data_IF_418712515065
#
_entry.id   IF_418712515065
#
_cell.length_a   1.000
_cell.length_b   1.000
_cell.length_c   1.000
_cell.angle_alpha   90.00
_cell.angle_beta   90.00
_cell.angle_gamma   90.00
#
_symmetry.space_group_name_H-M   'P 1'
#
loop_
_entity.id
_entity.type
_entity.pdbx_description
1 polymer ?
#
# COMPACT_ATOMS: atom_id res chain seq x y z
N UNK A 1 -5.12 0.97 45.01
CA UNK A 1 -4.90 2.22 44.66
C UNK A 1 -3.41 1.64 43.79
N UNK A 2 -2.93 2.10 42.45
CA UNK A 2 -1.74 2.09 41.40
C UNK A 2 -0.60 2.46 42.04
N UNK A 3 0.41 1.41 42.26
CA UNK A 3 1.92 1.82 42.38
C UNK A 3 2.23 3.10 41.65
N UNK A 4 2.81 4.12 41.92
CA UNK A 4 3.25 4.90 41.27
C UNK A 4 5.12 5.98 42.53
N UNK A 5 5.96 5.22 42.14
CA UNK A 5 7.06 6.09 42.16
C UNK A 5 7.12 7.38 42.23
N UNK A 6 7.52 8.17 43.18
CA UNK A 6 7.12 9.65 43.46
C UNK A 6 7.98 10.22 42.27
N UNK A 7 7.88 10.81 41.10
CA UNK A 7 8.66 11.49 40.18
C UNK A 7 8.29 10.90 39.12
N UNK A 8 8.15 9.46 38.80
CA UNK A 8 8.19 8.90 37.23
C UNK A 8 6.85 9.53 36.54
N UNK A 9 5.75 9.68 37.04
CA UNK A 9 4.78 10.33 36.19
C UNK A 9 5.07 11.60 35.65
N UNK A 10 5.93 12.65 36.53
CA UNK A 10 5.87 13.94 36.27
C UNK A 10 6.75 14.01 34.76
N UNK A 11 7.55 12.74 34.74
CA UNK A 11 8.96 12.94 33.61
C UNK A 11 8.37 12.45 32.26
N UNK A 12 7.48 11.86 32.71
CA UNK A 12 6.86 10.68 31.38
C UNK A 12 5.58 10.51 31.09
N UNK A 13 4.71 12.46 31.05
CA UNK A 13 3.82 12.48 31.35
C UNK A 13 3.33 12.40 29.89
N UNK A 14 3.92 11.78 28.65
CA UNK A 14 2.94 11.38 27.31
C UNK A 14 2.62 9.84 27.37
N UNK A 15 3.56 9.26 28.12
CA UNK A 15 3.09 7.73 28.87
C UNK A 15 2.41 7.60 29.77
N UNK A 16 2.57 8.11 30.79
CA UNK A 16 1.17 8.36 31.77
C UNK A 16 -0.06 8.68 31.40
N UNK A 17 -0.40 9.11 30.31
CA UNK A 17 -1.49 10.09 29.84
C UNK A 17 -2.44 8.76 29.12
N UNK A 18 -1.40 8.11 28.49
CA UNK A 18 -1.25 7.25 27.61
C UNK A 18 -1.88 5.72 28.34
N UNK A 19 -1.10 5.29 29.42
CA UNK A 19 -1.22 4.41 30.10
C UNK A 19 -2.90 4.89 31.04
N UNK A 20 -2.97 6.10 31.54
CA UNK A 20 -4.01 6.32 32.43
C UNK A 20 -5.26 6.35 31.53
N UNK A 21 -5.32 6.54 30.32
CA UNK A 21 -6.43 6.51 29.41
C UNK A 21 -6.61 5.28 29.20
N UNK A 22 -5.55 4.21 28.74
CA UNK A 22 -6.24 3.21 28.72
C UNK A 22 -7.18 1.98 29.82
N UNK A 23 -6.07 2.45 31.42
CA UNK A 23 -6.95 2.37 32.37
C UNK A 23 -8.34 2.83 32.60
N UNK A 24 -8.65 4.07 32.11
CA UNK A 24 -10.31 4.02 32.05
C UNK A 24 -11.15 3.73 31.01
N UNK A 25 -10.49 3.72 29.96
CA UNK A 25 -11.28 2.52 28.93
C UNK A 25 -11.42 1.49 29.03
N UNK A 26 -11.23 0.82 29.98
CA UNK A 26 -11.55 -0.62 29.93
C UNK A 26 -12.18 -0.56 31.18
N UNK A 27 -11.81 0.28 32.91
CA UNK A 27 -12.44 -0.31 33.96
C UNK A 27 -13.51 0.79 34.57
N UNK A 28 -13.63 2.14 33.48
CA UNK A 28 -14.38 3.33 34.14
C UNK A 28 -15.77 2.94 33.05
N UNK A 29 -17.23 3.00 33.45
CA UNK A 29 -18.29 3.46 32.69
C UNK A 29 -18.55 3.82 32.25
N UNK A 30 -18.34 5.24 32.96
CA UNK A 30 -18.51 6.93 32.89
C UNK A 30 -17.59 7.15 31.36
N UNK A 31 -16.83 6.51 31.26
CA UNK A 31 -15.95 6.92 30.02
C UNK A 31 -16.27 6.77 28.41
N UNK A 32 -16.24 8.05 28.11
CA UNK A 32 -16.74 7.93 26.98
C UNK A 32 -16.53 6.35 25.84
N UNK A 33 -15.59 6.06 26.29
CA UNK A 33 -15.03 4.35 25.07
C UNK A 33 -15.26 3.21 25.88
N UNK A 34 -15.87 3.47 27.15
CA UNK A 34 -16.07 2.14 28.10
C UNK A 34 -16.90 1.42 26.85
N UNK A 35 -18.24 1.59 26.37
CA UNK A 35 -19.08 0.70 26.00
C UNK A 35 -18.20 -0.16 24.63
N UNK A 36 -16.83 0.97 23.58
CA UNK A 36 -15.93 -0.34 23.29
C UNK A 36 -15.42 -0.81 23.27
N UNK A 37 -15.13 -0.86 24.54
CA UNK A 37 -13.87 -1.03 25.56
C UNK A 37 -14.05 -2.14 26.67
N UNK A 38 -14.34 -1.86 27.94
CA UNK A 38 -14.68 -2.61 29.03
C UNK A 38 -16.03 -3.46 28.86
N UNK A 39 -16.81 -2.70 28.12
CA UNK A 39 -18.29 -3.22 28.34
C UNK A 39 -18.15 -4.89 26.91
N UNK A 40 -16.98 -4.80 25.92
CA UNK A 40 -16.67 -5.80 25.14
C UNK A 40 -15.65 -7.03 26.03
N UNK A 41 -15.57 -6.73 27.28
CA UNK A 41 -14.34 -7.31 27.90
C UNK A 41 -12.89 -7.43 27.55
N UNK A 42 -12.78 -6.09 27.23
CA UNK A 42 -11.21 -5.89 26.99
C UNK A 42 -10.44 -4.95 27.89
N UNK A 43 -9.81 -5.95 28.60
CA UNK A 43 -9.42 -5.77 29.92
C UNK A 43 -7.87 -5.17 29.89
N UNK A 44 -6.94 -4.51 30.87
CA UNK A 44 -5.60 -4.50 30.89
C UNK A 44 -5.08 -5.46 31.62
N UNK A 45 -3.80 -6.48 31.29
CA UNK A 45 -3.34 -7.00 32.71
C UNK A 45 -3.08 -6.66 34.06
N UNK A 46 -3.08 -7.15 34.98
CA UNK A 46 -3.12 -6.50 36.12
C UNK A 46 -1.71 -6.61 36.48
N UNK A 47 -0.87 -6.32 36.07
CA UNK A 47 0.71 -5.89 36.31
C UNK A 47 0.75 -4.10 35.56
N UNK A 48 0.38 -3.88 34.72
CA UNK A 48 0.08 -3.06 33.66
C UNK A 48 -0.98 -2.13 34.49
N UNK A 49 -2.24 -2.69 34.99
CA UNK A 49 -3.16 -1.97 36.09
C UNK A 49 -2.70 -1.59 37.04
N UNK A 50 -1.60 -1.91 38.05
CA UNK A 50 -1.36 -1.80 38.81
C UNK A 50 -0.30 -0.84 39.58
N UNK A 51 0.88 -1.16 38.57
CA UNK A 51 2.04 -0.33 37.61
C UNK A 51 2.59 0.49 37.29
N UNK A 52 2.37 1.49 36.86
CA UNK A 52 2.67 2.65 36.00
C UNK A 52 4.32 2.06 35.04
N UNK A 53 5.42 1.72 36.11
CA UNK A 53 6.42 1.45 35.94
C UNK A 53 6.41 0.21 35.06
N UNK A 54 5.94 -0.69 35.48
CA UNK A 54 6.18 -2.10 34.53
C UNK A 54 5.63 -1.38 33.10
N UNK A 55 4.56 -0.81 33.06
CA UNK A 55 3.49 -0.49 31.98
C UNK A 55 5.12 0.38 31.04
N UNK A 56 6.23 1.17 31.61
CA UNK A 56 6.80 1.99 31.30
C UNK A 56 8.05 0.96 30.55
N UNK A 57 8.28 0.24 31.69
CA UNK A 57 9.26 -0.64 31.28
C UNK A 57 9.31 -1.90 30.11
N UNK A 58 7.95 -2.28 29.92
CA UNK A 58 7.63 -3.00 29.01
C UNK A 58 7.69 -2.15 27.23
N UNK A 59 7.21 -1.20 27.77
CA UNK A 59 7.05 -0.49 26.54
C UNK A 59 7.93 0.53 25.98
N UNK A 60 8.64 1.30 26.58
CA UNK A 60 9.34 2.15 26.71
C UNK A 60 8.98 3.48 26.32
N UNK A 61 9.83 4.82 26.51
CA UNK A 61 9.32 5.97 26.16
C UNK A 61 8.85 5.91 24.52
N UNK A 62 8.11 7.07 24.80
CA UNK A 62 6.67 7.01 23.74
C UNK A 62 7.76 7.54 22.69
N UNK A 63 7.79 7.30 21.47
CA UNK A 63 8.75 7.34 20.37
C UNK A 63 8.51 9.01 19.53
N UNK A 64 7.50 8.93 19.18
CA UNK A 64 7.46 10.79 18.41
C UNK A 64 5.33 11.21 19.19
N UNK A 65 5.24 12.51 19.56
CA UNK A 65 4.02 12.99 19.61
C UNK A 65 3.02 12.39 18.69
N UNK A 66 3.19 11.91 17.77
CA UNK A 66 2.03 11.34 16.65
C UNK A 66 2.05 9.79 17.26
N UNK A 67 2.77 9.51 18.46
CA UNK A 67 2.07 8.07 18.76
C UNK A 67 1.25 7.90 19.46
N UNK A 68 0.61 6.28 19.35
CA UNK A 68 -0.47 6.66 20.84
C UNK A 68 -0.15 5.08 20.76
N UNK A 69 -0.99 4.89 21.66
CA UNK A 69 -0.95 2.81 22.55
C UNK A 69 -1.61 2.08 21.38
N UNK A 70 -1.47 1.44 20.86
CA UNK A 70 -2.43 0.47 19.81
C UNK A 70 -2.29 -0.75 20.37
N UNK A 71 -2.92 -1.70 19.95
CA UNK A 71 -3.31 -3.18 20.02
C UNK A 71 -3.03 -3.86 18.76
N UNK A 72 -2.04 -5.00 18.70
CA UNK A 72 -1.46 -5.42 17.54
C UNK A 72 -3.07 -6.56 16.97
N UNK A 73 -3.72 -7.29 18.27
CA UNK A 73 -5.02 -7.54 18.37
C UNK A 73 -6.14 -7.30 19.00
N UNK A 74 -7.43 -6.53 17.91
CA UNK A 74 -8.30 -5.65 18.45
C UNK A 74 -9.23 -6.50 19.17
N UNK A 75 -8.94 -7.86 19.81
CA UNK A 75 -10.32 -8.96 20.38
C UNK A 75 -9.29 -8.83 21.43
N UNK A 76 -7.68 -8.88 21.67
CA UNK A 76 -7.57 -9.07 22.90
C UNK A 76 -7.27 -7.90 24.21
N UNK A 77 -6.72 -7.77 25.41
CA UNK A 77 -6.43 -7.08 26.30
C UNK A 77 -5.29 -5.95 25.88
N UNK A 78 -5.26 -5.49 26.92
CA UNK A 78 -3.52 -4.49 26.97
C UNK A 78 -2.66 -5.31 27.48
N UNK A 79 -1.73 -5.58 27.35
CA UNK A 79 -0.24 -6.03 27.91
C UNK A 79 0.74 -6.06 26.74
N UNK A 80 1.68 -6.24 27.46
CA UNK A 80 3.08 -6.37 26.83
C UNK A 80 3.25 -6.99 25.35
N UNK A 81 2.38 -8.44 25.24
CA UNK A 81 2.77 -9.06 24.02
C UNK A 81 1.21 -8.79 22.64
N UNK A 82 0.75 -7.26 23.36
CA UNK A 82 0.11 -7.21 22.39
C UNK A 82 -0.27 -5.86 21.89
N UNK A 83 0.54 -5.36 22.68
CA UNK A 83 0.38 -3.79 23.06
C UNK A 83 1.79 -2.81 22.06
N UNK A 84 1.84 -2.06 21.31
CA UNK A 84 3.11 -1.38 20.74
C UNK A 84 2.75 0.44 20.38
N UNK A 85 3.41 1.47 20.65
CA UNK A 85 3.32 2.65 19.87
C UNK A 85 3.36 2.51 18.23
N UNK A 86 2.34 2.33 17.95
CA UNK A 86 2.00 3.04 16.46
C UNK A 86 1.06 4.46 16.51
N UNK A 87 1.95 4.84 15.15
CA UNK A 87 0.94 6.43 14.54
C UNK A 87 -0.35 5.66 13.89
N UNK A 88 -1.15 7.22 14.27
CA UNK A 88 -2.11 7.02 13.12
C UNK A 88 -2.35 6.29 11.94
N UNK A 89 -1.19 6.87 10.95
CA UNK A 89 -0.67 6.10 9.84
C UNK A 89 -0.36 4.67 9.85
N UNK A 90 -0.31 4.18 10.38
CA UNK A 90 0.24 2.38 11.13
C UNK A 90 -1.09 1.53 11.32
N UNK A 91 -2.08 2.68 12.22
CA UNK A 91 -3.52 1.66 12.76
C UNK A 91 -4.48 1.95 11.39
N UNK A 92 -3.96 3.03 10.50
CA UNK A 92 -4.98 3.10 9.33
C UNK A 92 -4.23 1.95 8.48
N UNK A 93 -3.29 2.01 8.13
CA UNK A 93 -2.97 0.55 6.81
C UNK A 93 -2.78 -0.45 7.86
N UNK A 94 -3.08 -1.17 9.06
CA UNK A 94 -3.27 -1.87 9.92
C UNK A 94 -5.11 -2.24 9.47
N UNK A 95 -5.69 -1.35 9.90
CA UNK A 95 -7.39 -1.23 9.18
C UNK A 95 -7.56 -1.53 7.84
N UNK A 96 -6.93 -0.76 6.77
CA UNK A 96 -6.79 -1.52 5.13
C UNK A 96 -6.36 -2.25 4.71
N UNK A 97 -5.91 -3.39 5.77
CA UNK A 97 -5.01 -4.35 5.46
C UNK A 97 -6.07 -5.72 6.49
N UNK A 98 -6.86 -5.25 6.86
CA UNK A 98 -8.13 -6.01 7.00
C UNK A 98 -8.96 -6.42 6.15
N UNK A 99 -8.56 -7.84 5.51
CA UNK A 99 -9.64 -7.96 4.48
C UNK A 99 -10.77 -8.31 4.88
N UNK A 100 -11.69 -7.47 4.20
CA UNK A 100 -13.14 -7.64 4.27
C UNK A 100 -13.99 -9.37 5.21
N UNK A 101 -14.52 -9.26 5.71
CA UNK A 101 -14.75 -10.94 6.32
C UNK A 101 -15.14 -12.06 5.27
N UNK A 102 -15.55 -11.69 3.98
CA UNK A 102 -15.74 -12.00 2.68
C UNK A 102 -14.72 -12.44 1.89
N UNK A 103 -13.41 -11.51 2.22
CA UNK A 103 -12.33 -11.36 0.85
C UNK A 103 -11.58 -12.85 1.72
N UNK A 104 -11.12 -14.05 0.55
CA UNK A 104 -10.23 -14.75 0.95
C UNK A 104 -9.15 -14.81 1.24
N UNK A 105 -8.33 -15.11 2.42
CA UNK A 105 -6.99 -14.89 2.75
C UNK A 105 -6.36 -15.21 1.16
N UNK A 106 -5.17 -14.16 0.59
CA UNK A 106 -4.09 -14.78 0.19
C UNK A 106 -3.61 -15.70 0.12
N UNK A 107 -3.58 -17.16 0.20
CA UNK A 107 -2.86 -18.03 1.05
C UNK A 107 -0.97 -17.41 0.58
N UNK A 108 -0.50 -17.49 1.57
CA UNK A 108 1.14 -17.64 1.66
C UNK A 108 2.00 -17.97 0.83
N UNK A 109 2.84 -17.33 -0.34
CA UNK A 109 3.56 -18.09 -1.44
C UNK A 109 4.47 -18.32 -0.76
N UNK A 110 4.67 -19.77 -1.31
CA UNK A 110 6.08 -20.13 -0.93
C UNK A 110 7.05 -20.63 -1.91
N UNK A 111 8.55 -19.82 -1.57
CA UNK A 111 9.56 -19.86 -3.23
C UNK A 111 10.53 -19.62 -2.60
N UNK A 112 11.24 -20.66 -2.87
CA UNK A 112 12.90 -20.61 -2.65
C UNK A 112 13.03 -21.09 -0.89
N UNK A 113 12.02 -21.86 -0.67
CA UNK A 113 12.27 -22.17 0.68
C UNK A 113 11.94 -21.04 1.82
N UNK A 114 11.36 -20.09 1.55
CA UNK A 114 10.83 -18.47 1.85
C UNK A 114 9.24 -18.61 1.83
N UNK A 115 8.39 -18.56 2.96
CA UNK A 115 7.16 -18.12 2.63
C UNK A 115 7.01 -16.72 3.08
N UNK A 116 6.04 -16.09 2.36
CA UNK A 116 5.97 -14.42 2.51
C UNK A 116 4.26 -14.46 2.04
N UNK A 117 3.74 -13.58 2.49
CA UNK A 117 2.25 -12.96 1.92
C UNK A 117 3.01 -12.12 0.17
N UNK A 118 1.95 -12.63 -0.40
CA UNK A 118 1.91 -11.40 -2.05
C UNK A 118 2.45 -10.09 -2.34
N UNK A 119 2.29 -9.37 -0.83
CA UNK A 119 2.37 -8.07 -0.21
C UNK A 119 3.84 -7.86 -0.26
N UNK A 120 4.34 -8.82 0.93
CA UNK A 120 5.80 -8.63 1.32
C UNK A 120 6.56 -9.55 0.17
N UNK A 121 6.42 -10.37 -0.62
CA UNK A 121 7.16 -10.52 -1.68
C UNK A 121 6.95 -9.39 -2.95
N UNK A 122 6.14 -8.54 -3.26
CA UNK A 122 6.08 -7.23 -4.02
C UNK A 122 6.79 -6.50 -3.23
N UNK A 123 7.06 -6.26 -1.87
CA UNK A 123 7.56 -5.11 -1.64
C UNK A 123 8.96 -5.22 -1.54
N UNK A 124 9.67 -6.85 -1.24
CA UNK A 124 10.88 -7.47 -1.09
C UNK A 124 11.36 -7.24 -2.69
N UNK A 125 10.80 -7.02 -3.89
CA UNK A 125 10.94 -7.30 -5.40
C UNK A 125 10.66 -5.56 -6.03
N UNK A 126 10.44 -4.65 -5.06
CA UNK A 126 10.11 -3.27 -5.15
C UNK A 126 9.22 -2.95 -6.36
N UNK A 127 8.39 -3.66 -6.65
CA UNK A 127 7.14 -3.87 -7.23
C UNK A 127 5.28 -3.66 -6.64
N UNK A 128 4.42 -3.35 -7.08
CA UNK A 128 3.14 -2.93 -6.33
C UNK A 128 2.63 -4.01 -6.57
N UNK A 129 1.86 -4.62 -5.02
CA UNK A 129 1.28 -5.87 -4.48
C UNK A 129 0.13 -6.12 -6.07
N UNK A 130 -0.76 -4.96 -6.82
CA UNK A 130 -1.55 -5.10 -7.91
C UNK A 130 -0.43 -5.52 -9.17
N UNK A 131 0.60 -5.30 -9.66
CA UNK A 131 1.75 -5.84 -10.36
C UNK A 131 1.61 -6.74 -10.20
N UNK A 132 2.03 -7.39 -9.08
CA UNK A 132 2.47 -9.01 -8.66
C UNK A 132 1.60 -9.91 -9.00
N UNK A 133 0.13 -9.27 -8.22
CA UNK A 133 -0.82 -10.04 -8.85
C UNK A 133 -1.82 -10.15 -10.11
N UNK A 134 -1.41 -9.13 -10.77
CA UNK A 134 -1.66 -9.19 -12.45
C UNK A 134 -0.38 -10.55 -13.17
N UNK A 135 0.78 -10.23 -12.83
CA UNK A 135 1.72 -11.69 -13.17
C UNK A 135 1.17 -12.66 -12.94
N UNK A 136 0.98 -13.06 -11.42
CA UNK A 136 0.06 -14.30 -11.24
C UNK A 136 -1.03 -15.09 -12.20
N UNK A 137 -2.05 -13.86 -11.93
CA UNK A 137 -3.62 -13.98 -12.58
C UNK A 137 -3.48 -13.60 -14.06
N UNK A 138 -3.25 -12.97 -14.32
CA UNK A 138 -3.59 -12.12 -15.85
C UNK A 138 -2.43 -12.63 -16.53
N UNK A 139 -1.25 -12.46 -16.49
CA UNK A 139 -0.44 -12.84 -17.29
C UNK A 139 0.18 -14.83 -17.16
N UNK A 140 -0.56 -14.89 -16.48
CA UNK A 140 -0.03 -16.64 -15.88
C UNK A 140 1.23 -16.94 -15.97
N UNK A 141 2.55 -15.69 -15.26
CA UNK A 141 3.85 -16.36 -14.99
C UNK A 141 3.59 -16.98 -13.90
N UNK A 142 5.00 -18.05 -13.87
CA UNK A 142 5.48 -18.78 -12.90
C UNK A 142 5.55 -17.83 -11.27
N UNK A 143 5.98 -18.80 -10.52
CA UNK A 143 6.32 -17.68 -9.29
C UNK A 143 7.79 -17.72 -9.48
N UNK A 144 8.60 -18.39 -10.30
CA UNK A 144 9.79 -17.84 -10.52
C UNK A 144 9.99 -17.11 -11.78
N UNK A 145 9.21 -16.49 -12.63
CA UNK A 145 8.83 -15.46 -13.29
C UNK A 145 8.66 -14.48 -12.55
N UNK A 146 7.47 -14.55 -11.87
CA UNK A 146 7.16 -13.50 -11.54
C UNK A 146 8.13 -12.66 -10.09
N UNK A 147 8.78 -13.56 -9.25
CA UNK A 147 9.72 -13.28 -8.52
C UNK A 147 11.30 -12.84 -8.39
N UNK A 148 11.31 -13.71 -10.18
CA UNK A 148 12.60 -13.19 -10.83
C UNK A 148 13.40 -11.53 -10.71
N UNK A 149 14.27 -11.50 -10.79
CA UNK A 149 14.97 -9.99 -11.69
C UNK A 149 14.99 -9.36 -12.58
N UNK A 150 13.25 -9.49 -12.69
CA UNK A 150 13.27 -8.73 -14.35
C UNK A 150 13.50 -7.10 -13.86
N UNK A 151 14.13 -6.75 -15.12
CA UNK A 151 14.68 -5.40 -14.62
C UNK A 151 13.00 -4.53 -15.25
N UNK A 152 12.30 -3.47 -14.49
CA UNK A 152 11.30 -2.83 -14.91
C UNK A 152 10.75 -1.94 -16.26
N UNK A 153 12.38 -2.03 -17.34
CA UNK A 153 12.22 -1.52 -18.37
C UNK A 153 12.79 -2.21 -19.43
N UNK A 154 11.70 -2.85 -20.79
CA UNK A 154 12.14 -3.34 -21.84
C UNK A 154 11.71 -4.51 -22.05
N UNK A 155 11.00 -5.51 -21.14
CA UNK A 155 10.39 -6.57 -21.22
C UNK A 155 8.91 -7.22 -20.77
N UNK A 156 8.48 -5.82 -21.63
CA UNK A 156 6.38 -6.25 -21.29
C UNK A 156 6.33 -7.24 -22.44
N UNK A 157 6.42 -8.59 -22.37
CA UNK A 157 5.59 -9.36 -23.31
C UNK A 157 4.43 -8.74 -23.37
N UNK A 158 4.27 -7.56 -24.97
CA UNK A 158 3.22 -6.85 -25.00
C UNK A 158 1.83 -7.87 -25.50
N UNK A 159 1.07 -7.60 -24.84
CA UNK A 159 -0.35 -8.50 -25.59
C UNK A 159 -0.43 -8.83 -26.60
N UNK A 160 -0.60 -10.31 -26.79
CA UNK A 160 -0.65 -10.51 -28.26
C UNK A 160 -1.70 -10.00 -29.54
N UNK A 161 -2.07 -9.25 -29.03
CA UNK A 161 -3.40 -7.91 -29.95
C UNK A 161 -2.49 -7.13 -30.20
N UNK A 162 -1.53 -6.66 -29.99
CA UNK A 162 -0.26 -5.49 -30.42
C UNK A 162 0.63 -5.77 -31.70
N UNK A 163 0.52 -7.02 -31.74
CA UNK A 163 1.42 -7.69 -32.82
C UNK A 163 0.40 -7.66 -33.77
N UNK A 164 1.06 -6.47 -35.16
CA UNK A 164 0.39 -6.81 -36.43
C UNK A 164 1.18 -6.90 -37.44
N UNK A 165 1.20 -8.05 -38.43
CA UNK A 165 1.42 -8.34 -39.34
C UNK A 165 1.08 -7.99 -40.35
N UNK A 166 2.14 -6.96 -41.36
CA UNK A 166 1.82 -5.78 -42.79
C UNK A 166 3.20 -6.46 -43.43
N UNK A 167 2.54 -6.25 -44.42
CA UNK A 167 3.77 -7.05 -45.61
C UNK A 167 4.84 -8.22 -45.56
N UNK A 168 4.15 -9.35 -44.58
CA UNK A 168 4.96 -10.35 -44.83
C UNK A 168 5.59 -10.47 -43.16
N UNK A 169 5.66 -9.46 -42.23
CA UNK A 169 6.32 -8.74 -41.05
C UNK A 169 5.50 -8.89 -40.25
N UNK A 170 5.88 -9.78 -39.01
CA UNK A 170 5.34 -9.51 -37.70
C UNK A 170 5.68 -8.30 -36.92
N UNK A 171 5.26 -7.15 -36.44
CA UNK A 171 6.22 -6.54 -35.33
C UNK A 171 5.28 -5.69 -34.60
N UNK A 172 5.82 -5.22 -33.17
CA UNK A 172 4.46 -4.71 -32.36
C UNK A 172 4.39 -3.49 -33.00
N UNK A 173 3.04 -2.85 -32.79
CA UNK A 173 2.45 -1.72 -32.76
C UNK A 173 3.40 -0.49 -33.15
N UNK A 174 3.93 -0.63 -31.36
CA UNK A 174 5.04 0.73 -31.17
C UNK A 174 5.74 1.13 -32.36
N UNK A 175 6.41 -0.17 -32.86
CA UNK A 175 7.51 -0.16 -33.76
C UNK A 175 6.75 0.35 -35.46
N UNK A 176 5.74 0.20 -35.40
CA UNK A 176 4.98 0.81 -36.39
C UNK A 176 4.78 1.78 -36.65
N UNK A 177 4.51 2.35 -34.92
CA UNK A 177 3.89 3.63 -35.28
C UNK A 177 5.32 4.71 -35.41
N UNK A 178 6.62 4.05 -34.53
CA UNK A 178 7.61 4.87 -35.10
C UNK A 178 7.77 5.05 -35.83
N UNK A 179 7.64 4.00 -36.98
CA UNK A 179 8.24 3.89 -38.42
C UNK A 179 7.22 4.72 -38.99
N UNK A 180 6.14 4.84 -39.00
CA UNK A 180 5.00 6.09 -39.70
C UNK A 180 5.08 7.04 -38.79
N UNK A 181 5.70 7.94 -37.78
CA UNK A 181 6.18 9.00 -37.21
C UNK A 181 5.02 9.41 -35.96
N UNK A 182 4.17 8.47 -35.74
CA UNK A 182 3.36 8.38 -35.51
C UNK A 182 3.00 8.13 -33.76
N UNK A 183 1.86 8.05 -32.83
CA UNK A 183 1.83 7.32 -31.49
C UNK A 183 1.19 5.99 -31.61
N UNK A 184 1.74 4.60 -31.31
CA UNK A 184 1.10 3.64 -30.98
C UNK A 184 -0.51 3.48 -31.13
N UNK A 185 -0.85 4.84 -30.15
CA UNK A 185 -2.58 4.77 -29.72
C UNK A 185 -3.21 5.53 -30.50
N UNK A 186 -2.55 6.09 -31.60
CA UNK A 186 -3.16 6.39 -32.80
C UNK A 186 -3.04 5.54 -33.86
N UNK A 187 -2.12 4.42 -34.50
CA UNK A 187 -2.44 3.56 -35.12
C UNK A 187 -2.93 2.58 -34.70
N UNK A 188 -3.60 2.25 -33.33
CA UNK A 188 -4.61 1.61 -33.07
C UNK A 188 -6.02 2.09 -33.21
N UNK A 189 -5.80 3.29 -32.71
CA UNK A 189 -7.56 4.44 -33.41
C UNK A 189 -8.23 4.10 -34.41
N UNK A 190 -6.82 4.39 -35.72
CA UNK A 190 -6.96 3.86 -36.79
C UNK A 190 -7.41 2.68 -37.13
N UNK A 191 -6.97 1.65 -36.24
CA UNK A 191 -7.48 -0.10 -36.95
C UNK A 191 -8.94 0.07 -36.38
N UNK A 192 -8.91 -0.09 -35.53
CA UNK A 192 -10.19 -0.59 -34.51
C UNK A 192 -10.80 0.66 -34.21
N UNK A 193 -10.86 1.99 -34.41
CA UNK A 193 -12.07 2.60 -34.09
C UNK A 193 -12.55 3.02 -35.34
N UNK A 194 -11.43 3.50 -36.37
CA UNK A 194 -11.62 3.87 -37.94
C UNK A 194 -11.84 2.90 -38.66
N UNK A 195 -11.41 1.57 -38.38
CA UNK A 195 -11.55 0.36 -39.98
C UNK A 195 -10.48 0.50 -40.32
N UNK A 196 -9.88 1.26 -40.22
CA UNK A 196 -8.42 1.75 -41.58
C UNK A 196 -8.07 0.27 -41.73
N UNK A 197 -7.08 -0.29 -43.22
CA UNK A 197 -6.80 -1.19 -43.54
C UNK A 197 -4.96 -0.48 -43.14
N UNK A 198 -4.20 -1.23 -42.83
CA UNK A 198 -2.76 -1.36 -42.11
C UNK A 198 -2.09 -0.57 -43.02
N UNK A 199 -2.24 -0.64 -44.53
CA UNK A 199 -1.69 0.39 -45.36
C UNK A 199 -2.17 1.63 -45.46
N UNK A 200 -3.33 2.06 -45.25
CA UNK A 200 -3.65 3.28 -44.85
C UNK A 200 -3.37 3.98 -43.40
N UNK A 201 -3.48 3.29 -42.61
CA UNK A 201 -3.00 3.21 -41.38
C UNK A 201 -1.44 3.86 -41.15
N UNK A 202 -0.70 3.67 -42.23
CA UNK A 202 0.55 4.18 -42.17
C UNK A 202 0.92 5.13 -42.91
N UNK A 203 0.09 4.93 -43.95
CA UNK A 203 0.83 5.66 -45.47
C UNK A 203 0.26 7.05 -45.01
N UNK A 204 -0.81 7.20 -43.97
CA UNK A 204 -2.05 8.55 -44.19
C UNK A 204 -1.25 9.73 -42.97
N UNK A 205 -0.82 11.02 -43.11
CA UNK A 205 -0.45 12.04 -42.25
C UNK A 205 -1.06 12.00 -41.06
N UNK A 206 -1.24 11.90 -40.12
CA UNK A 206 -1.99 12.54 -39.05
C UNK A 206 -2.00 14.04 -39.12
N UNK A 207 -3.21 14.08 -38.89
CA UNK A 207 -4.36 15.38 -38.93
C UNK A 207 -3.94 16.31 -37.43
N UNK A 208 -2.82 16.97 -37.62
CA UNK A 208 -2.48 18.26 -36.33
C UNK A 208 -3.29 18.87 -36.16
N UNK A 209 -4.51 18.73 -35.20
CA UNK A 209 -4.66 20.20 -34.41
C UNK A 209 -4.03 21.15 -33.90
N UNK A 210 -3.80 22.01 -34.31
CA UNK A 210 -2.47 22.77 -33.52
C UNK A 210 -3.32 22.98 -32.17
N UNK A 211 -2.33 22.65 -31.16
CA UNK A 211 -2.54 23.23 -30.14
C UNK A 211 -1.77 25.24 -29.99
N UNK A 212 -2.70 25.74 -29.70
CA UNK A 212 -2.05 27.26 -29.93
C UNK A 212 -1.18 26.50 -28.92
N UNK A 213 0.27 27.53 -28.75
CA UNK A 213 1.13 27.31 -27.29
C UNK A 213 1.39 28.71 -27.01
N UNK A 214 0.81 28.69 -25.89
CA UNK A 214 0.45 30.56 -24.76
C UNK A 214 2.11 30.85 -25.08
N UNK A 215 2.30 31.94 -25.94
CA UNK A 215 3.52 32.50 -25.58
C UNK A 215 3.76 33.19 -24.21
N UNK A 216 5.26 33.26 -23.92
CA UNK A 216 6.02 33.45 -22.86
C UNK A 216 5.68 35.06 -22.54
N UNK A 217 5.52 35.01 -21.54
CA UNK A 217 5.73 36.21 -20.70
C UNK A 217 6.88 37.10 -20.98
N UNK A 218 6.99 37.99 -21.38
CA UNK A 218 7.82 38.83 -21.29
C UNK A 218 8.30 39.44 -19.86
N UNK A 219 9.71 39.28 -19.38
CA UNK A 219 10.12 40.60 -18.26
C UNK A 219 10.45 41.19 -18.62
N UNK A 220 10.31 42.39 -17.85
CA UNK A 220 10.46 43.88 -17.74
C UNK A 220 11.24 44.55 -18.79
N UNK A 221 9.93 45.72 -18.36
CA UNK A 221 9.83 46.90 -17.98
C UNK A 221 12.02 47.52 -18.08
N UNK A 222 12.31 48.33 -18.61
CA UNK A 222 12.97 49.89 -18.65
C UNK A 222 12.31 51.16 -19.05
#
# INVERSE_FOLDING_TARGET
>A
MARTEKGVCRDNKPEWQSWNNMRHRCRNEKHPFYPKYGERGITVSDEWYDSFQTFLDDMGKRPSLDHVLGRLDHSKGYHVGNCRWTTRSEQNLNMIRKPAPNQPRMEPITYRGVTKTMSEWASDKGISPTAMSHRLTTYGWTLDEALGDTPRTAARGYPKQYFIEWQGVRRHVSEWAAQAGMSSDCLLGRINRLGWTMDRAMTEPVRSYGRKRQSEKSPDSQ
#
